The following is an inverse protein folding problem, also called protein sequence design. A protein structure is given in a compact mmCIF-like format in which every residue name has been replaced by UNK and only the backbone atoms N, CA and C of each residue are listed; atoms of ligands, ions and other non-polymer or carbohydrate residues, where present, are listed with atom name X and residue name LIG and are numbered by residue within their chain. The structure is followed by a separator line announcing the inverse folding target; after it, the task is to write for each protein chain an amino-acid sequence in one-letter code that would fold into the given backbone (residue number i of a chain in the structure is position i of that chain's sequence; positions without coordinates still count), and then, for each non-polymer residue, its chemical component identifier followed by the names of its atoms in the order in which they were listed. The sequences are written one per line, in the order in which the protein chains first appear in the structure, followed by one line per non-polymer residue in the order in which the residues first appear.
data_IF_257144218336
#
_entry.id   IF_257144218336
#
_cell.length_a   1.000
_cell.length_b   1.000
_cell.length_c   1.000
_cell.angle_alpha   90.00
_cell.angle_beta   90.00
_cell.angle_gamma   90.00
#
_symmetry.space_group_name_H-M   'P 1'
#
loop_
_entity.id
_entity.type
_entity.pdbx_description
1 polymer ?
#
# COMPACT_ATOMS: atom_id res chain seq x y z
N UNK A 1 -30.42 -20.68 -17.85
CA UNK A 1 -29.49 -20.56 -16.60
C UNK A 1 -29.77 -19.37 -16.18
N UNK A 2 -29.62 -19.84 -14.54
CA UNK A 2 -29.50 -17.93 -13.96
C UNK A 2 -28.59 -17.12 -14.24
N UNK A 3 -28.25 -15.71 -14.37
CA UNK A 3 -27.02 -14.79 -14.47
C UNK A 3 -26.00 -15.23 -13.34
N UNK A 4 -27.03 -15.50 -12.61
CA UNK A 4 -25.49 -16.15 -11.25
C UNK A 4 -24.59 -17.01 -11.32
N UNK A 5 -25.07 -17.52 -12.36
CA UNK A 5 -24.71 -19.27 -12.58
C UNK A 5 -23.65 -18.60 -13.56
N UNK A 6 -23.88 -18.15 -14.97
CA UNK A 6 -22.88 -17.78 -15.48
C UNK A 6 -21.88 -16.71 -14.97
N UNK A 7 -22.30 -16.01 -14.54
CA UNK A 7 -21.19 -14.93 -14.02
C UNK A 7 -20.06 -15.87 -13.04
N UNK A 8 -20.40 -16.95 -12.46
CA UNK A 8 -19.61 -17.76 -11.45
C UNK A 8 -18.66 -18.39 -12.58
N UNK A 9 -19.32 -19.03 -13.81
CA UNK A 9 -18.73 -19.85 -14.87
C UNK A 9 -17.52 -18.63 -15.35
N UNK A 10 -18.09 -17.53 -15.61
CA UNK A 10 -17.45 -16.55 -16.44
C UNK A 10 -16.00 -15.85 -15.75
N UNK A 11 -15.77 -16.01 -14.48
CA UNK A 11 -14.66 -15.64 -13.55
C UNK A 11 -13.96 -16.62 -13.18
N UNK A 12 -14.42 -17.92 -14.13
CA UNK A 12 -13.64 -19.31 -13.71
C UNK A 12 -12.68 -19.26 -15.20
N UNK A 13 -13.42 -18.47 -16.17
CA UNK A 13 -12.97 -18.63 -17.88
C UNK A 13 -11.96 -17.59 -18.18
N UNK A 14 -11.67 -16.73 -17.36
CA UNK A 14 -10.86 -15.66 -17.40
C UNK A 14 -9.14 -15.78 -17.58
N UNK A 15 -9.68 -17.47 -17.46
CA UNK A 15 -8.11 -17.88 -17.44
C UNK A 15 -7.26 -17.44 -18.27
N UNK A 16 -6.19 -17.14 -18.46
CA UNK A 16 -4.93 -16.70 -19.03
C UNK A 16 -4.79 -16.83 -20.65
N UNK A 17 -5.90 -15.11 -21.63
CA UNK A 17 -5.67 -15.40 -22.99
C UNK A 17 -4.07 -14.09 -22.60
N UNK A 18 -2.84 -14.81 -23.39
CA UNK A 18 -1.99 -13.51 -23.55
C UNK A 18 -2.62 -12.43 -24.30
N UNK A 19 -2.55 -11.18 -23.91
CA UNK A 19 -2.54 -10.34 -24.49
C UNK A 19 -1.06 -9.54 -25.37
N UNK A 20 -0.90 -9.52 -26.13
CA UNK A 20 0.32 -9.20 -27.41
C UNK A 20 -0.31 -7.52 -27.59
N UNK A 21 0.51 -6.98 -26.85
CA UNK A 21 0.48 -5.12 -27.08
C UNK A 21 1.35 -4.78 -27.19
N UNK A 22 2.01 -4.15 -28.39
CA UNK A 22 3.46 -3.89 -29.12
C UNK A 22 4.57 -4.81 -28.83
N UNK A 23 4.27 -6.58 -28.94
CA UNK A 23 5.09 -7.24 -29.25
C UNK A 23 5.25 -7.73 -27.27
N UNK A 24 5.09 -7.53 -26.44
CA UNK A 24 5.31 -7.97 -25.61
C UNK A 24 3.92 -9.10 -24.63
N UNK A 25 4.29 -10.21 -24.31
CA UNK A 25 3.60 -11.05 -23.64
C UNK A 25 3.22 -10.86 -22.32
N UNK A 26 1.84 -9.92 -22.36
CA UNK A 26 1.54 -9.71 -20.53
C UNK A 26 1.03 -10.66 -20.03
N UNK A 27 1.70 -11.92 -19.19
CA UNK A 27 0.54 -12.67 -18.46
C UNK A 27 -0.38 -12.20 -17.15
N UNK A 28 -1.30 -12.63 -16.99
CA UNK A 28 -2.15 -11.95 -15.96
C UNK A 28 -1.30 -13.00 -14.35
N UNK A 29 -1.08 -11.93 -13.55
CA UNK A 29 -0.42 -12.78 -12.72
C UNK A 29 -1.26 -12.72 -11.73
N UNK A 30 -2.89 -12.39 -11.17
CA UNK A 30 -3.34 -11.79 -10.31
C UNK A 30 -3.83 -13.98 -10.03
N UNK A 31 -3.71 -14.89 -10.41
CA UNK A 31 -4.40 -16.02 -10.09
C UNK A 31 -3.49 -16.91 -9.10
N UNK A 32 -1.96 -16.60 -8.78
CA UNK A 32 -1.25 -17.39 -7.61
C UNK A 32 -0.77 -16.33 -6.60
N UNK A 33 -1.50 -14.97 -6.52
CA UNK A 33 -1.00 -13.84 -5.43
C UNK A 33 -1.83 -14.22 -4.00
N UNK A 34 -2.94 -14.82 -4.18
CA UNK A 34 -3.71 -14.82 -3.18
C UNK A 34 -4.44 -16.09 -3.13
N UNK A 35 -4.23 -17.06 -2.14
CA UNK A 35 -4.96 -18.18 -2.00
C UNK A 35 -6.15 -17.63 -1.11
N UNK A 36 -7.59 -17.84 -2.04
CA UNK A 36 -8.92 -16.89 -1.07
C UNK A 36 -9.20 -18.22 -0.51
N UNK A 37 -9.29 -17.82 1.24
CA UNK A 37 -9.63 -19.02 1.50
C UNK A 37 -11.59 -18.57 1.82
N UNK A 38 -12.03 -20.11 2.24
CA UNK A 38 -13.56 -20.35 2.52
C UNK A 38 -14.25 -19.19 2.47
N UNK A 39 -13.88 -18.01 3.36
CA UNK A 39 -14.56 -17.02 3.86
C UNK A 39 -14.22 -15.72 3.18
N UNK A 40 -14.36 -14.83 2.42
CA UNK A 40 -13.63 -13.94 1.85
C UNK A 40 -14.30 -12.59 3.17
N UNK A 41 -14.65 -12.96 4.19
CA UNK A 41 -15.70 -12.27 4.90
C UNK A 41 -14.46 -11.79 6.53
N UNK A 42 -13.49 -12.20 6.50
CA UNK A 42 -12.58 -12.40 7.46
C UNK A 42 -11.37 -11.68 7.00
N UNK A 43 -10.97 -10.99 5.80
CA UNK A 43 -10.11 -10.50 5.27
C UNK A 43 -9.80 -9.37 5.73
N UNK A 44 -8.47 -8.79 6.15
CA UNK A 44 -8.15 -7.38 6.10
C UNK A 44 -6.84 -7.12 4.81
N UNK A 45 -7.21 -5.91 4.58
CA UNK A 45 -5.85 -5.53 3.48
C UNK A 45 -5.37 -4.36 4.35
N UNK A 46 -3.74 -3.98 4.41
CA UNK A 46 -3.19 -3.05 4.98
C UNK A 46 -2.27 -2.76 3.42
N UNK A 47 -2.22 -1.03 3.47
CA UNK A 47 -1.86 -0.84 2.13
C UNK A 47 -0.84 0.29 2.88
N UNK A 48 0.32 0.35 2.72
CA UNK A 48 1.27 0.93 2.96
C UNK A 48 1.59 1.97 1.46
N UNK A 49 2.03 3.54 1.83
CA UNK A 49 2.10 4.18 0.68
C UNK A 49 3.38 4.60 0.70
N UNK A 50 4.38 4.70 0.36
CA UNK A 50 5.95 5.00 0.32
C UNK A 50 5.72 6.76 -0.42
N UNK A 51 5.50 7.34 0.44
CA UNK A 51 5.12 8.52 -0.21
C UNK A 51 6.27 9.50 -1.04
N UNK A 52 6.78 9.82 -2.24
CA UNK A 52 7.73 11.11 -2.61
C UNK A 52 8.55 10.29 -3.87
N UNK A 53 7.36 8.60 -4.18
CA UNK A 53 8.49 8.19 -5.62
C UNK A 53 10.09 7.23 -4.76
N UNK A 54 9.75 6.08 -4.45
CA UNK A 54 10.65 5.47 -4.43
C UNK A 54 11.38 4.89 -5.04
N UNK A 55 13.31 4.80 -4.59
CA UNK A 55 13.98 4.43 -5.64
C UNK A 55 14.01 2.81 -5.77
N UNK A 56 13.43 2.40 -6.68
CA UNK A 56 13.48 1.12 -6.55
C UNK A 56 14.58 0.07 -6.44
N UNK A 57 15.85 0.73 -7.62
CA UNK A 57 17.07 0.18 -7.40
C UNK A 57 17.82 0.46 -6.69
N UNK A 58 17.67 0.96 -5.71
CA UNK A 58 18.17 1.03 -4.25
C UNK A 58 17.25 0.74 -3.23
N UNK A 59 16.22 -0.13 -3.15
CA UNK A 59 15.10 -0.81 -2.45
C UNK A 59 15.54 -2.42 -3.03
N UNK A 60 15.67 -2.95 -4.51
CA UNK A 60 15.90 -4.43 -4.73
C UNK A 60 16.53 -4.22 -5.86
N UNK A 61 17.81 -4.79 -5.51
CA UNK A 61 19.10 -4.75 -6.39
C UNK A 61 18.93 -5.88 -7.74
N UNK A 62 18.64 -5.63 -9.02
CA UNK A 62 18.73 -6.85 -9.93
C UNK A 62 20.21 -7.43 -9.75
N UNK A 63 20.90 -8.48 -8.97
CA UNK A 63 22.29 -8.46 -8.75
C UNK A 63 22.98 -8.66 -9.99
N UNK A 64 22.51 -9.79 -11.38
CA UNK A 64 22.74 -9.87 -12.44
C UNK A 64 22.94 -9.09 -13.44
N UNK A 65 22.82 -7.42 -12.70
CA UNK A 65 22.71 -6.54 -13.68
C UNK A 65 23.37 -5.33 -12.74
N UNK A 66 24.35 -5.81 -11.84
CA UNK A 66 25.23 -5.01 -10.84
C UNK A 66 26.06 -4.10 -11.49
N UNK A 67 26.63 -5.01 -12.17
CA UNK A 67 27.75 -3.95 -13.57
C UNK A 67 27.18 -2.72 -14.14
N UNK A 68 26.08 -2.94 -14.24
CA UNK A 68 25.45 -1.52 -15.59
C UNK A 68 24.60 -0.90 -14.23
N UNK A 69 24.73 -1.32 -13.17
CA UNK A 69 24.12 -0.34 -12.30
C UNK A 69 25.29 0.46 -11.72
N UNK A 70 26.69 0.21 -11.48
CA UNK A 70 28.11 0.66 -11.30
C UNK A 70 28.62 1.83 -12.46
N UNK A 71 27.83 1.90 -13.94
CA UNK A 71 27.73 2.86 -14.81
C UNK A 71 27.02 3.65 -14.30
N UNK A 72 25.76 3.31 -13.44
CA UNK A 72 24.70 4.48 -14.16
C UNK A 72 24.44 5.32 -13.02
N UNK A 73 25.01 4.70 -11.71
CA UNK A 73 24.58 4.96 -10.25
C UNK A 73 25.81 5.28 -9.02
N UNK A 74 27.20 4.58 -9.62
CA UNK A 74 28.11 4.79 -8.86
C UNK A 74 28.43 5.42 -7.58
N UNK A 75 28.06 6.42 -7.52
CA UNK A 75 28.14 6.90 -6.23
C UNK A 75 27.18 7.33 -5.15
N UNK A 76 25.57 6.71 -5.56
CA UNK A 76 24.80 6.10 -4.51
C UNK A 76 24.69 4.71 -4.25
N UNK A 77 25.60 3.63 -5.18
CA UNK A 77 25.07 2.13 -5.28
C UNK A 77 25.68 1.61 -4.04
N UNK A 78 25.29 0.65 -3.57
CA UNK A 78 25.40 0.30 -1.98
C UNK A 78 26.14 -1.25 -2.70
N UNK A 79 27.75 -1.11 -1.89
CA UNK A 79 28.39 -2.34 -2.47
C UNK A 79 27.58 -3.72 -2.49
N UNK A 80 27.96 -4.08 -3.38
CA UNK A 80 27.50 -6.08 -3.84
C UNK A 80 27.54 -6.67 -2.76
N UNK A 81 28.68 -7.03 -2.08
CA UNK A 81 28.71 -7.44 -0.71
C UNK A 81 28.27 -7.21 0.25
N UNK A 82 27.20 -6.21 0.53
CA UNK A 82 26.71 -5.56 1.61
C UNK A 82 25.11 -6.22 1.01
N UNK A 83 24.36 -5.89 -0.29
CA UNK A 83 23.09 -6.50 -0.30
C UNK A 83 22.40 -8.00 0.13
N UNK A 84 21.34 -7.52 0.97
CA UNK A 84 21.18 -8.92 1.02
C UNK A 84 20.61 -9.53 0.22
N UNK A 85 20.62 -10.88 0.39
CA UNK A 85 20.47 -12.29 -1.30
C UNK A 85 19.26 -12.37 -0.66
N UNK A 86 18.16 -12.39 -1.72
CA UNK A 86 16.98 -13.06 -1.66
C UNK A 86 17.04 -14.46 -2.65
N UNK A 87 17.45 -14.19 -3.92
CA UNK A 87 17.94 -15.55 -4.88
C UNK A 87 19.12 -15.25 -5.11
N UNK A 88 19.85 -16.05 -6.13
CA UNK A 88 21.19 -15.25 -6.75
C UNK A 88 21.20 -14.21 -7.41
N UNK A 89 20.09 -13.93 -8.11
CA UNK A 89 19.60 -12.72 -8.90
C UNK A 89 19.21 -11.27 -8.26
N UNK A 90 18.84 -11.58 -7.17
CA UNK A 90 17.91 -10.38 -6.63
C UNK A 90 18.09 -10.34 -5.20
N UNK A 91 18.39 -9.17 -4.56
CA UNK A 91 18.61 -8.82 -2.83
C UNK A 91 18.02 -7.61 -2.67
N UNK A 92 18.14 -7.27 -1.60
CA UNK A 92 17.63 -6.16 -0.86
C UNK A 92 19.06 -5.58 0.12
N UNK A 93 18.14 -3.93 -0.38
CA UNK A 93 19.10 -2.93 0.86
C UNK A 93 19.22 -3.64 1.82
N UNK A 94 20.98 -3.18 2.25
CA UNK A 94 21.23 -4.04 3.85
C UNK A 94 20.59 -3.91 5.04
N UNK A 95 19.95 -2.17 4.99
CA UNK A 95 18.46 -2.42 5.97
C UNK A 95 17.34 -3.06 5.72
N UNK A 96 16.98 -3.69 5.41
CA UNK A 96 15.68 -4.74 5.13
C UNK A 96 15.98 -5.75 5.90
N UNK A 97 16.82 -5.61 6.46
CA UNK A 97 16.79 -7.71 7.17
C UNK A 97 15.33 -7.63 7.61
N UNK A 98 14.14 -7.38 8.06
CA UNK A 98 13.20 -7.75 8.82
C UNK A 98 12.44 -8.56 7.32
N UNK A 99 12.75 -7.59 6.08
CA UNK A 99 11.77 -8.16 5.09
C UNK A 99 12.54 -9.28 4.36
N UNK A 100 13.90 -9.34 4.54
CA UNK A 100 14.35 -10.78 4.13
C UNK A 100 14.24 -11.79 5.15
N UNK A 101 13.98 -11.77 6.85
CA UNK A 101 13.39 -12.02 7.23
C UNK A 101 12.15 -13.09 6.84
N UNK A 102 11.16 -12.26 6.69
CA UNK A 102 9.86 -12.73 5.88
C UNK A 102 9.73 -13.39 4.98
N UNK A 103 10.74 -13.09 3.81
CA UNK A 103 11.23 -13.47 2.52
C UNK A 103 11.60 -14.83 2.80
N UNK A 104 12.06 -15.00 3.39
CA UNK A 104 12.82 -16.70 3.90
C UNK A 104 11.81 -17.40 4.81
N UNK A 105 10.64 -17.12 5.24
CA UNK A 105 9.70 -17.30 5.90
C UNK A 105 8.58 -17.52 5.23
N UNK A 106 9.09 -17.68 4.04
CA UNK A 106 7.74 -17.18 2.91
C UNK A 106 6.43 -16.61 3.25
N UNK A 107 6.64 -15.18 3.43
CA UNK A 107 5.54 -14.42 3.54
C UNK A 107 6.06 -13.34 2.99
N UNK A 108 6.61 -12.94 1.89
CA UNK A 108 7.18 -11.79 1.32
C UNK A 108 7.30 -12.10 0.11
N UNK A 109 6.21 -11.16 -1.03
CA UNK A 109 6.77 -11.48 -2.62
C UNK A 109 6.82 -10.30 -3.17
N UNK A 110 8.17 -10.13 -4.28
CA UNK A 110 8.25 -9.12 -4.62
C UNK A 110 7.87 -8.77 -6.11
N UNK A 111 7.47 -7.61 -5.90
CA UNK A 111 6.76 -7.83 -7.62
C UNK A 111 7.57 -6.71 -8.71
N UNK A 112 8.54 -6.82 -9.45
CA UNK A 112 9.23 -6.17 -10.22
C UNK A 112 8.77 -4.91 -11.41
N UNK A 113 8.85 -3.84 -10.97
CA UNK A 113 8.51 -3.18 -12.31
C UNK A 113 7.50 -2.67 -12.29
N UNK A 114 6.15 -1.92 -10.69
CA UNK A 114 5.02 -2.00 -10.90
C UNK A 114 5.09 -0.82 -11.13
N UNK A 115 4.35 -0.61 -12.51
CA UNK A 115 3.65 0.96 -12.70
C UNK A 115 2.35 1.04 -13.34
N UNK A 116 2.27 2.09 -14.66
CA UNK A 116 1.05 2.30 -15.36
C UNK A 116 1.76 2.73 -16.75
N UNK A 117 0.72 2.57 -17.58
CA UNK A 117 1.15 2.99 -19.30
C UNK A 117 1.11 4.91 -19.36
N UNK A 118 2.32 5.06 -19.88
CA UNK A 118 2.34 6.51 -20.23
C UNK A 118 3.04 7.07 -18.64
N UNK A 119 3.51 6.88 -17.89
CA UNK A 119 3.60 7.17 -16.44
C UNK A 119 3.81 8.88 -16.58
N UNK A 120 3.25 9.45 -15.19
CA UNK A 120 3.59 11.00 -14.93
C UNK A 120 3.90 10.92 -13.78
N UNK A 121 5.07 12.18 -13.96
CA UNK A 121 6.15 12.02 -12.75
C UNK A 121 5.99 12.90 -11.92
N UNK A 122 4.73 13.77 -12.32
CA UNK A 122 4.03 14.73 -11.19
C UNK A 122 3.24 14.26 -9.72
N UNK A 123 3.91 14.01 -8.60
CA UNK A 123 3.52 13.22 -7.58
C UNK A 123 1.85 13.48 -7.47
N UNK A 124 1.34 14.19 -7.54
CA UNK A 124 -0.26 14.93 -7.26
C UNK A 124 -0.61 13.93 -8.42
N UNK A 125 -0.66 14.36 -10.15
CA UNK A 125 -1.13 13.35 -10.64
C UNK A 125 -1.07 11.67 -10.63
N UNK A 126 0.50 11.31 -10.42
CA UNK A 126 0.33 9.77 -10.09
C UNK A 126 0.32 9.46 -8.93
N UNK A 127 -0.46 9.81 -7.94
CA UNK A 127 -1.12 10.05 -6.35
C UNK A 127 -2.66 9.35 -7.04
N UNK A 128 -3.12 10.59 -7.63
CA UNK A 128 -4.35 10.49 -8.36
C UNK A 128 -4.49 9.26 -9.28
N UNK A 129 -4.05 8.81 -9.78
CA UNK A 129 -3.89 7.51 -10.73
C UNK A 129 -3.65 6.13 -9.77
N UNK A 130 -2.79 6.40 -8.76
CA UNK A 130 -2.87 5.17 -8.22
C UNK A 130 -3.87 4.99 -7.00
N UNK A 131 -4.54 6.39 -6.40
CA UNK A 131 -5.65 6.07 -5.99
C UNK A 131 -7.21 6.03 -6.48
N UNK A 132 -7.25 6.34 -7.80
CA UNK A 132 -8.65 6.28 -8.64
C UNK A 132 -8.60 5.25 -9.45
N UNK A 133 -7.03 3.99 -9.34
CA UNK A 133 -6.86 3.18 -10.26
C UNK A 133 -6.84 3.41 -11.65
N UNK A 134 -7.05 4.61 -12.43
CA UNK A 134 -7.75 4.86 -13.90
C UNK A 134 -6.44 5.93 -14.16
N UNK A 135 -6.54 6.07 -15.20
CA UNK A 135 -5.56 7.55 -16.34
C UNK A 135 -7.05 7.99 -16.51
N UNK A 136 -8.06 8.25 -16.36
CA UNK A 136 -8.84 9.09 -16.65
C UNK A 136 -8.99 10.05 -15.85
N UNK A 137 -8.27 11.48 -16.08
CA UNK A 137 -8.89 12.96 -15.24
C UNK A 137 -9.77 13.55 -14.63
N UNK A 138 -10.78 12.49 -15.45
CA UNK A 138 -11.81 12.65 -14.62
C UNK A 138 -12.67 12.09 -13.73
N UNK A 139 -12.01 11.11 -13.41
CA UNK A 139 -12.06 9.95 -12.09
C UNK A 139 -11.72 10.67 -11.01
N UNK A 140 -13.00 10.70 -10.24
CA UNK A 140 -12.48 11.40 -9.27
C UNK A 140 -12.89 10.24 -7.76
N UNK A 141 -13.66 9.21 -8.30
CA UNK A 141 -13.48 8.17 -6.93
C UNK A 141 -12.58 7.21 -6.39
N UNK A 142 -12.20 6.98 -5.95
CA UNK A 142 -10.80 6.24 -5.36
C UNK A 142 -11.49 4.50 -6.10
N UNK A 143 -10.76 3.43 -6.42
CA UNK A 143 -10.80 2.48 -6.76
C UNK A 143 -11.41 1.58 -5.50
N UNK A 144 -11.33 1.69 -4.08
CA UNK A 144 -11.92 0.91 -3.64
C UNK A 144 -13.17 1.58 -2.77
N UNK A 145 -13.35 2.79 -3.04
CA UNK A 145 -14.96 3.83 -2.90
C UNK A 145 -16.14 3.19 -4.27
N UNK A 146 -15.37 2.60 -4.90
CA UNK A 146 -16.18 2.16 -6.10
C UNK A 146 -16.40 0.76 -5.55
N UNK A 147 -15.46 0.54 -5.06
CA UNK A 147 -15.69 -1.39 -4.48
C UNK A 147 -17.12 -1.29 -3.42
N UNK A 148 -16.51 -0.29 -2.25
CA UNK A 148 -17.97 0.19 -1.31
C UNK A 148 -18.90 0.31 -1.49
N UNK A 149 -18.91 1.13 -2.81
CA UNK A 149 -20.37 1.78 -3.42
C UNK A 149 -21.28 0.14 -3.92
N UNK A 150 -20.37 0.11 -4.61
CA UNK A 150 -20.85 -1.34 -5.32
C UNK A 150 -21.08 -2.37 -4.42
N UNK A 151 -20.79 -2.59 -3.08
CA UNK A 151 -21.19 -3.51 -2.01
C UNK A 151 -22.02 -3.13 -0.81
N UNK A 152 -21.79 -1.59 -0.44
CA UNK A 152 -22.78 -0.71 0.64
C UNK A 152 -23.65 0.15 0.17
N UNK A 153 -24.76 -0.37 -0.63
CA UNK A 153 -25.38 1.24 -1.08
C UNK A 153 -25.95 1.84 0.27
N UNK A 154 -26.46 3.00 -0.32
CA UNK A 154 -27.16 3.87 0.40
C UNK A 154 -25.85 4.60 1.38
N UNK A 155 -24.61 3.93 1.34
CA UNK A 155 -23.53 4.97 2.20
C UNK A 155 -23.64 6.56 1.82
N UNK A 156 -23.37 7.39 2.76
CA UNK A 156 -23.66 7.80 4.46
C UNK A 156 -24.82 6.91 4.97
N UNK A 157 -25.63 7.45 4.70
CA UNK A 157 -27.19 7.38 5.63
C UNK A 157 -27.68 6.38 6.38
N UNK A 158 -27.46 4.99 5.57
CA UNK A 158 -27.66 3.70 6.30
C UNK A 158 -26.64 3.19 6.65
N UNK A 159 -25.27 4.20 7.27
CA UNK A 159 -24.33 3.36 7.97
C UNK A 159 -23.74 4.00 9.39
N UNK A 160 -23.19 3.77 10.62
CA UNK A 160 -23.55 2.51 11.03
C UNK A 160 -24.92 1.85 10.90
N UNK A 161 -24.73 0.57 10.95
CA UNK A 161 -25.76 -0.30 11.46
C UNK A 161 -25.42 -1.55 11.93
N UNK A 162 -26.77 -2.53 12.70
CA UNK A 162 -26.81 -3.63 13.39
C UNK A 162 -25.74 -4.49 13.08
N UNK A 163 -25.62 -4.38 11.71
CA UNK A 163 -25.03 -5.74 10.51
C UNK A 163 -23.60 -5.19 9.98
N UNK A 164 -23.23 -3.94 10.15
CA UNK A 164 -22.21 -3.15 9.88
C UNK A 164 -21.67 -1.93 11.03
N UNK A 165 -21.69 -2.15 11.91
CA UNK A 165 -21.39 -1.31 13.38
C UNK A 165 -20.11 -0.92 13.03
N UNK A 166 -18.85 -0.89 12.44
CA UNK A 166 -17.50 -1.08 12.30
C UNK A 166 -17.10 -0.01 10.91
N UNK A 167 -16.07 0.70 10.74
CA UNK A 167 -15.70 1.42 9.57
C UNK A 167 -15.06 0.65 8.80
N UNK A 168 -15.95 0.65 7.21
CA UNK A 168 -15.25 0.17 6.18
C UNK A 168 -13.83 -0.05 6.14
N UNK A 169 -13.06 1.45 6.74
CA UNK A 169 -11.81 1.83 6.23
C UNK A 169 -11.19 2.40 6.99
N UNK A 170 -10.27 2.23 7.28
CA UNK A 170 -8.88 3.39 8.38
C UNK A 170 -7.78 3.80 7.98
N UNK A 171 -8.22 5.29 7.59
CA UNK A 171 -6.79 5.64 7.29
C UNK A 171 -5.91 6.58 8.50
N UNK A 172 -4.61 5.78 8.99
CA UNK A 172 -3.90 5.60 9.96
C UNK A 172 -3.17 7.51 9.60
N UNK A 173 -3.75 8.16 10.42
CA UNK A 173 -3.19 9.57 10.23
C UNK A 173 -4.43 10.99 10.22
N UNK A 174 -4.20 11.97 9.97
CA UNK A 174 -5.23 13.08 10.47
C UNK A 174 -5.99 13.29 8.75
N UNK A 175 -6.08 12.13 7.99
CA UNK A 175 -6.54 12.34 6.63
C UNK A 175 -7.45 11.55 6.02
N UNK A 176 -8.60 11.50 5.70
CA UNK A 176 -9.24 10.21 4.98
C UNK A 176 -8.49 9.78 3.58
N UNK A 177 -8.40 8.94 3.38
CA UNK A 177 -7.98 8.13 2.07
C UNK A 177 -8.57 8.79 0.66
N UNK A 178 -8.23 8.98 -0.20
CA UNK A 178 -8.87 9.47 -1.64
C UNK A 178 -8.79 7.85 -2.09
N UNK A 179 -8.59 6.82 -1.86
CA UNK A 179 -8.66 5.52 -2.34
C UNK A 179 -10.07 5.37 -2.12
N UNK A 180 -10.50 5.48 -0.68
CA UNK A 180 -11.70 4.61 -0.17
C UNK A 180 -12.84 6.14 -0.79
N UNK A 181 -12.75 6.82 -1.37
CA UNK A 181 -13.74 8.21 -1.78
C UNK A 181 -14.69 7.51 -2.66
N UNK A 182 -15.81 7.13 -2.18
CA UNK A 182 -17.40 7.14 -3.11
C UNK A 182 -18.00 8.14 -3.59
N UNK A 183 -18.74 8.12 -4.48
CA UNK A 183 -19.73 8.81 -5.39
C UNK A 183 -20.24 9.64 -3.99
N UNK A 184 -20.76 9.53 -3.25
CA UNK A 184 -21.51 10.54 -1.98
C UNK A 184 -20.69 11.11 -1.25
N UNK A 185 -19.30 9.76 -0.13
CA UNK A 185 -18.92 10.29 1.01
C UNK A 185 -17.45 9.35 0.81
N UNK A 186 -17.02 9.82 1.87
CA UNK A 186 -15.30 8.90 1.66
C UNK A 186 -15.49 7.57 2.82
N UNK A 187 -15.30 6.72 2.66
CA UNK A 187 -15.34 4.72 3.43
C UNK A 187 -14.53 5.25 4.41
N UNK A 188 -13.45 5.89 4.40
CA UNK A 188 -12.13 5.89 5.53
C UNK A 188 -12.45 6.54 6.66
N UNK A 189 -12.26 6.24 7.77
CA UNK A 189 -11.81 7.14 9.00
C UNK A 189 -10.88 7.51 9.21
N UNK A 190 -10.41 8.66 9.38
CA UNK A 190 -9.08 8.88 9.93
C UNK A 190 -9.12 9.23 11.36
N UNK A 191 -7.89 8.17 11.62
CA UNK A 191 -7.49 8.17 13.14
C UNK A 191 -5.83 8.24 13.51
N UNK A 192 -5.18 9.03 14.29
CA UNK A 192 -4.42 9.40 14.82
C UNK A 192 -4.13 8.49 15.79
N UNK A 193 -4.97 8.28 16.94
CA UNK A 193 -5.03 7.04 17.92
C UNK A 193 -6.05 6.72 18.43
N UNK A 194 -6.30 5.40 18.07
CA UNK A 194 -7.10 4.79 18.36
C UNK A 194 -7.68 4.77 20.01
N UNK A 195 -6.87 4.88 21.26
CA UNK A 195 -7.24 5.50 22.47
C UNK A 195 -7.60 6.83 22.87
N UNK A 196 -7.75 7.39 21.83
CA UNK A 196 -8.09 9.08 21.94
C UNK A 196 -9.17 9.77 21.05
N UNK A 197 -9.98 8.74 20.88
CA UNK A 197 -11.17 9.35 19.66
C UNK A 197 -11.99 9.96 20.39
N UNK A 198 -11.75 11.15 20.34
CA UNK A 198 -12.58 12.33 20.71
C UNK A 198 -14.17 12.76 20.16
N UNK A 199 -15.24 13.04 21.10
CA UNK A 199 -16.76 13.10 20.64
C UNK A 199 -16.49 14.70 20.11
N UNK A 200 -17.05 14.68 18.30
CA UNK A 200 -17.07 15.68 18.28
C UNK A 200 -18.73 15.89 18.44
N UNK A 201 -18.65 17.47 19.06
CA UNK A 201 -20.38 18.14 19.50
C UNK A 201 -20.97 18.30 18.34
N UNK A 202 -22.22 17.74 18.57
CA UNK A 202 -23.42 17.70 17.48
C UNK A 202 -24.60 18.47 18.15
N UNK A 203 -24.87 19.66 17.59
CA UNK A 203 -26.13 20.14 17.41
C UNK A 203 -27.03 19.37 16.91
N UNK A 204 -28.26 19.67 17.37
CA UNK A 204 -29.61 18.99 16.42
C UNK A 204 -29.56 19.50 15.41
N UNK A 205 -30.00 19.91 14.48
CA UNK A 205 -30.40 20.76 13.33
C UNK A 205 -31.73 19.78 12.79
N UNK A 206 -32.52 21.06 12.78
CA UNK A 206 -33.51 20.76 11.67
C UNK A 206 -33.42 21.15 10.50
N UNK A 207 -34.12 20.29 9.71
CA UNK A 207 -33.87 19.98 7.99
C UNK A 207 -35.47 20.88 8.15
N UNK A 208 -35.01 22.20 6.98
CA UNK A 208 -36.24 23.01 6.97
C UNK A 208 -37.03 23.48 5.16
N UNK A 209 -36.07 21.90 4.43
CA UNK A 209 -36.02 21.60 3.45
C UNK A 209 -35.63 22.52 2.11
N UNK A 210 -35.09 23.44 3.14
CA UNK A 210 -33.55 24.17 2.03
C UNK A 210 -32.96 23.46 1.08
N UNK A 211 -31.93 23.87 0.80
CA UNK A 211 -30.64 23.33 0.35
C UNK A 211 -30.05 23.95 1.31
N UNK A 212 -29.36 24.55 2.16
CA UNK A 212 -28.68 24.79 3.41
C UNK A 212 -29.12 24.08 4.31
N UNK A 213 -30.03 23.40 4.72
CA UNK A 213 -30.89 22.58 5.52
C UNK A 213 -30.06 21.22 5.26
N UNK A 214 -30.68 21.02 4.33
CA UNK A 214 -29.93 19.34 3.96
C UNK A 214 -28.40 19.52 3.50
N UNK A 215 -27.85 20.31 3.44
CA UNK A 215 -26.11 20.64 3.86
C UNK A 215 -25.97 20.30 5.31
N UNK A 216 -26.69 20.89 5.88
CA UNK A 216 -26.37 20.81 7.18
C UNK A 216 -26.56 19.39 8.12
N UNK A 217 -27.74 18.87 7.48
CA UNK A 217 -28.21 17.66 7.84
C UNK A 217 -27.26 16.55 7.54
N UNK A 218 -26.86 16.43 6.06
CA UNK A 218 -25.34 15.88 5.71
C UNK A 218 -24.35 16.21 6.40
N UNK A 219 -23.74 16.95 7.03
CA UNK A 219 -22.95 17.25 7.75
C UNK A 219 -23.17 16.35 9.14
N UNK A 220 -24.42 16.89 9.73
CA UNK A 220 -24.93 15.94 11.55
C UNK A 220 -24.92 14.82 11.10
N UNK A 221 -25.08 14.05 10.50
CA UNK A 221 -24.88 12.59 9.94
C UNK A 221 -23.33 11.92 9.65
N UNK A 222 -22.57 12.99 8.74
CA UNK A 222 -21.00 13.01 9.33
C UNK A 222 -20.33 12.82 10.73
N UNK A 223 -20.92 13.78 11.08
CA UNK A 223 -20.64 14.05 12.76
C UNK A 223 -21.49 13.12 13.92
N UNK A 224 -22.28 12.05 13.58
CA UNK A 224 -22.70 11.10 13.67
C UNK A 224 -21.99 9.66 14.12
N UNK A 225 -22.21 9.86 12.19
CA UNK A 225 -21.06 8.25 12.04
C UNK A 225 -19.46 8.80 12.50
N UNK A 226 -19.05 9.63 12.20
CA UNK A 226 -17.57 9.44 13.77
C UNK A 226 -17.69 9.40 14.95
N UNK A 227 -18.74 9.77 15.60
CA UNK A 227 -18.65 9.63 17.01
C UNK A 227 -18.79 8.48 17.00
N UNK A 228 -19.78 7.32 16.59
CA UNK A 228 -19.74 5.97 16.62
C UNK A 228 -18.81 5.25 15.86
N UNK A 229 -18.30 5.40 14.81
CA UNK A 229 -16.81 4.89 14.64
C UNK A 229 -15.95 4.83 14.97
N UNK A 230 -15.76 6.18 16.45
CA UNK A 230 -14.76 6.68 16.85
C UNK A 230 -15.10 5.91 18.05
N UNK A 231 -16.18 5.57 18.86
CA UNK A 231 -15.95 4.33 19.98
C UNK A 231 -16.20 3.00 19.69
N UNK A 232 -16.72 2.55 18.24
CA UNK A 232 -16.14 1.34 18.01
C UNK A 232 -14.78 1.13 17.89
N UNK A 233 -13.83 1.91 17.41
CA UNK A 233 -12.49 2.15 17.26
C UNK A 233 -12.06 1.89 19.12
N UNK A 234 -12.13 2.89 19.56
CA UNK A 234 -11.62 2.67 20.95
C UNK A 234 -11.65 1.69 21.58
N UNK A 235 -13.09 1.36 21.59
CA UNK A 235 -13.84 -0.22 22.50
C UNK A 235 -12.74 -1.44 21.95
N UNK A 236 -12.59 -1.48 20.76
CA UNK A 236 -11.68 -2.65 20.04
C UNK A 236 -9.80 -2.09 20.39
N UNK A 237 -9.65 -1.16 20.21
CA UNK A 237 -8.28 -0.64 20.53
C UNK A 237 -8.09 -1.00 21.88
N UNK A 238 -9.06 -1.07 22.89
CA UNK A 238 -8.87 -0.97 24.29
C UNK A 238 -8.75 -2.59 24.51
N UNK A 239 -9.86 -3.47 24.08
CA UNK A 239 -10.20 -5.01 24.06
C UNK A 239 -9.47 -5.59 23.41
N UNK A 240 -8.17 -5.29 22.43
CA UNK A 240 -7.61 -5.70 21.72
C UNK A 240 -5.91 -5.56 22.31
N UNK A 241 -4.83 -6.63 22.22
CA UNK A 241 -3.38 -6.98 22.68
C UNK A 241 -2.56 -6.36 21.46
N UNK A 242 -1.35 -6.45 21.51
CA UNK A 242 -0.21 -6.29 20.96
C UNK A 242 0.70 -7.01 21.78
N UNK A 243 1.13 -8.21 21.38
CA UNK A 243 2.19 -9.28 21.92
C UNK A 243 3.42 -9.48 21.21
N UNK A 244 3.85 -8.40 20.14
CA UNK A 244 5.28 -8.36 19.80
C UNK A 244 6.27 -7.59 20.21
N UNK A 245 7.06 -7.96 20.93
CA UNK A 245 8.12 -6.84 20.86
C UNK A 245 9.42 -6.24 20.41
N UNK A 246 9.23 -6.33 19.54
CA UNK A 246 10.22 -5.92 17.85
C UNK A 246 9.29 -4.39 17.75
N UNK A 247 8.25 -3.73 18.21
CA UNK A 247 7.84 -2.22 17.80
C UNK A 247 8.97 -1.36 18.40
N UNK A 248 9.67 -0.60 17.15
CA UNK A 248 10.19 0.28 17.87
C UNK A 248 9.40 1.89 18.33
N UNK A 249 9.26 2.06 19.41
CA UNK A 249 8.05 3.60 19.30
C UNK A 249 8.53 4.84 18.72
N UNK A 250 9.82 4.63 18.72
CA UNK A 250 10.56 6.20 17.40
C UNK A 250 9.64 5.71 16.02
N UNK A 251 9.45 4.61 15.89
CA UNK A 251 9.28 4.50 13.81
C UNK A 251 7.60 4.69 14.33
N UNK A 252 7.41 5.67 13.54
CA UNK A 252 5.97 6.14 13.86
C UNK A 252 4.67 5.00 12.56
N UNK A 253 6.09 4.73 11.76
CA UNK A 253 4.73 3.52 10.75
C UNK A 253 4.71 2.22 11.79
N UNK A 254 5.50 1.77 12.87
CA UNK A 254 6.04 0.42 13.39
C UNK A 254 4.99 0.92 14.73
N UNK A 255 4.34 2.55 15.55
CA UNK A 255 3.15 2.47 16.04
C UNK A 255 2.02 2.30 15.75
N UNK A 256 1.79 2.97 14.01
CA UNK A 256 0.90 2.65 13.45
C UNK A 256 0.28 1.48 13.34
N UNK A 257 1.40 0.52 12.59
CA UNK A 257 0.91 -1.00 12.68
C UNK A 257 0.33 -1.97 13.71
N UNK A 258 1.18 -1.32 14.91
CA UNK A 258 1.04 -1.98 16.50
C UNK A 258 -0.71 -1.85 16.77
N UNK A 259 -1.24 -0.36 16.09
CA UNK A 259 -2.69 0.00 16.70
C UNK A 259 -3.26 -0.86 16.09
N UNK A 260 -3.06 -1.32 14.30
CA UNK A 260 -3.41 -1.82 13.80
C UNK A 260 -3.71 -3.17 13.99
N UNK A 261 -3.14 -3.91 14.41
CA UNK A 261 -2.81 -4.80 15.02
C UNK A 261 -4.34 -5.33 16.54
N UNK A 262 -3.98 -4.54 17.11
CA UNK A 262 -4.67 -3.75 18.79
C UNK A 262 -6.41 -3.78 18.01
N UNK A 263 -6.50 -3.30 17.20
CA UNK A 263 -8.02 -3.13 16.86
C UNK A 263 -8.40 -4.34 15.78
N UNK A 264 -7.64 -4.61 15.18
CA UNK A 264 -8.03 -6.43 14.42
C UNK A 264 -8.04 -7.40 15.81
N UNK A 265 -6.94 -7.53 17.26
CA UNK A 265 -7.24 -8.53 17.89
C UNK A 265 -8.25 -8.14 18.84
N UNK A 266 -8.96 -6.69 18.74
CA UNK A 266 -10.30 -6.44 20.08
C UNK A 266 -11.36 -6.56 18.97
N UNK A 267 -11.64 -7.28 17.62
CA UNK A 267 -12.67 -7.82 17.41
C UNK A 267 -12.85 -6.30 15.99
N UNK A 268 -12.52 -5.13 15.65
CA UNK A 268 -12.90 -4.80 15.08
C UNK A 268 -13.02 -5.59 13.11
N UNK A 269 -14.05 -5.28 12.90
CA UNK A 269 -13.97 -6.05 11.23
C UNK A 269 -13.61 -5.06 10.22
N UNK A 270 -13.21 -4.51 10.32
CA UNK A 270 -12.89 -2.71 8.95
C UNK A 270 -11.94 -3.91 8.31
N UNK A 271 -12.23 -3.52 7.05
CA UNK A 271 -11.39 -4.60 6.13
C UNK A 271 -10.01 -3.78 5.48
N UNK A 272 -10.15 -2.67 5.59
CA UNK A 272 -8.80 -1.61 4.79
C UNK A 272 -8.20 -0.79 5.71
N UNK A 273 -6.91 -1.26 5.89
CA UNK A 273 -6.09 -0.21 6.60
C UNK A 273 -4.91 0.38 5.90
N UNK A 274 -5.13 1.68 5.51
CA UNK A 274 -4.25 2.70 5.24
C UNK A 274 -3.25 3.29 6.16
N UNK A 275 -1.95 3.22 5.38
CA UNK A 275 -0.73 4.07 6.11
C UNK A 275 0.34 4.75 5.09
N UNK A 276 0.77 5.58 5.89
CA UNK A 276 2.10 6.47 5.10
C UNK A 276 2.99 6.11 5.85
N UNK A 277 4.23 6.34 4.79
CA UNK A 277 5.60 6.97 5.29
C UNK A 277 6.46 7.69 4.48
N UNK A 278 6.30 8.41 4.71
CA UNK A 278 6.81 10.27 3.82
C UNK A 278 8.14 9.92 3.75
N UNK A 279 9.09 10.72 2.79
CA UNK A 279 10.23 11.32 2.60
C UNK A 279 11.23 10.33 1.79
N UNK A 280 10.35 9.79 0.73
CA UNK A 280 11.05 9.15 -0.49
C UNK A 280 11.16 10.35 -1.48
N UNK A 281 11.11 11.18 -1.35
CA UNK A 281 11.54 12.58 -2.39
C UNK A 281 12.80 12.76 -1.98
N UNK A 282 13.63 11.51 -2.55
CA UNK A 282 15.13 12.03 -1.96
C UNK A 282 15.88 12.41 -3.81
N UNK A 283 15.90 13.85 -4.10
CA UNK A 283 16.25 14.23 -5.21
C UNK A 283 18.01 14.75 -4.14
N UNK A 284 18.14 14.80 -3.49
CA UNK A 284 19.44 15.44 -2.90
C UNK A 284 19.77 14.13 -1.59
N UNK A 285 20.79 14.10 -0.98
CA UNK A 285 21.21 13.48 -0.11
C UNK A 285 20.29 12.52 0.34
N UNK A 286 20.08 11.60 -0.86
CA UNK A 286 19.50 9.76 -0.59
C UNK A 286 20.09 9.19 0.37
N UNK A 287 21.77 9.27 -0.16
CA UNK A 287 22.73 8.32 1.02
C UNK A 287 23.73 9.08 1.60
N UNK A 288 24.28 8.51 2.23
CA UNK A 288 25.26 9.62 3.47
C UNK A 288 26.73 9.64 2.37
N UNK A 289 27.41 10.48 1.93
CA UNK A 289 28.66 10.83 1.32
C UNK A 289 30.01 10.25 1.72
N UNK A 290 30.02 9.43 2.86
CA UNK A 290 31.04 8.61 3.71
C UNK A 290 30.60 7.23 3.41
N UNK A 291 29.54 6.73 3.68
CA UNK A 291 28.77 5.50 3.57
C UNK A 291 27.31 5.18 2.37
N UNK A 292 27.43 5.04 1.58
CA UNK A 292 26.38 4.93 0.55
C UNK A 292 25.73 4.14 1.24
N UNK A 293 25.55 2.78 1.85
CA UNK A 293 24.80 1.98 2.70
C UNK A 293 23.79 2.74 4.32
N UNK A 294 23.96 4.33 3.95
CA UNK A 294 23.32 4.71 4.87
C UNK A 294 22.42 6.32 4.21
N UNK A 295 21.93 6.67 5.13
CA UNK A 295 21.60 7.85 4.75
C UNK A 295 19.91 8.09 4.51
N UNK A 296 19.47 9.23 3.89
CA UNK A 296 17.83 9.81 4.27
C UNK A 296 17.30 8.09 3.61
N UNK A 297 17.48 7.53 2.46
CA UNK A 297 16.75 6.69 1.80
C UNK A 297 16.81 5.12 3.02
N UNK A 298 18.17 4.71 3.26
CA UNK A 298 18.21 3.51 4.34
C UNK A 298 17.93 3.68 5.16
N UNK A 299 17.72 4.79 6.37
CA UNK A 299 16.56 5.10 7.53
C UNK A 299 15.31 4.94 7.14
N UNK A 300 14.73 5.00 5.93
CA UNK A 300 13.25 4.77 5.44
C UNK A 300 13.06 3.70 5.27
N UNK A 301 13.99 2.46 4.50
CA UNK A 301 14.39 1.45 4.10
C UNK A 301 14.06 0.72 5.59
N UNK A 302 14.28 1.05 6.15
CA UNK A 302 15.13 0.41 7.58
C UNK A 302 13.62 0.26 8.76
N UNK A 303 13.14 1.98 8.63
CA UNK A 303 11.69 1.57 9.43
C UNK A 303 10.77 1.17 8.32
N UNK A 304 10.31 0.70 7.48
CA UNK A 304 9.67 0.29 6.85
C UNK A 304 9.96 -1.38 6.60
N UNK A 305 11.25 -1.96 6.50
CA UNK A 305 11.57 -3.06 7.04
C UNK A 305 10.94 -4.09 8.23
N UNK A 306 11.55 -2.99 9.48
CA UNK A 306 11.22 -3.08 10.68
C UNK A 306 10.04 -3.14 11.19
N UNK A 307 8.92 -1.89 10.56
CA UNK A 307 7.49 -1.74 10.87
C UNK A 307 6.64 -3.27 10.50
N UNK A 308 7.24 -3.65 9.02
CA UNK A 308 6.12 -4.39 8.28
C UNK A 308 6.85 -6.36 9.71
N UNK A 309 7.68 -6.39 9.61
CA UNK A 309 8.74 -7.76 10.12
C UNK A 309 7.99 -7.62 12.25
N UNK A 310 7.80 -6.22 12.80
CA UNK A 310 7.53 -6.39 13.91
C UNK A 310 5.82 -6.84 13.91
N UNK A 311 4.91 -5.78 12.87
CA UNK A 311 3.59 -6.29 12.82
C UNK A 311 3.38 -7.58 12.78
N UNK A 312 3.76 -8.33 11.18
CA UNK A 312 4.22 -9.89 11.33
C UNK A 312 4.21 -10.97 12.12
N UNK A 313 5.30 -10.59 12.50
CA UNK A 313 5.31 -11.21 14.19
C UNK A 313 4.19 -11.01 15.50
N UNK A 314 3.71 -10.02 15.59
CA UNK A 314 2.61 -9.75 16.25
C UNK A 314 1.70 -10.66 15.96
N UNK A 315 1.35 -10.34 14.54
CA UNK A 315 -0.28 -11.18 13.70
C UNK A 315 -0.03 -12.67 14.30
N UNK A 316 0.87 -13.09 14.03
CA UNK A 316 1.61 -14.75 14.01
C UNK A 316 1.42 -14.99 15.94
N UNK A 317 1.39 -14.38 16.56
CA UNK A 317 1.62 -14.49 18.15
C UNK A 317 -0.22 -13.95 18.95
N UNK A 318 -0.38 -13.80 17.99
CA UNK A 318 -2.02 -13.31 18.11
C UNK A 318 -3.14 -14.09 17.53
N UNK A 319 -2.25 -15.27 16.61
CA UNK A 319 -3.26 -15.98 15.36
C UNK A 319 -4.00 -15.58 14.32
N UNK A 320 -3.57 -14.23 13.78
CA UNK A 320 -4.01 -13.74 13.17
C UNK A 320 -3.31 -13.50 11.87
N UNK A 321 -2.06 -14.31 11.83
CA UNK A 321 -1.64 -14.07 9.99
C UNK A 321 -2.07 -14.35 9.15
N UNK A 322 -2.89 -15.38 9.15
CA UNK A 322 -4.10 -15.82 7.72
C UNK A 322 -4.79 -14.98 7.75
N UNK A 323 -5.39 -14.11 8.20
CA UNK A 323 -6.71 -13.20 8.02
C UNK A 323 -5.77 -11.88 7.10
N UNK A 324 -4.58 -11.64 7.16
CA UNK A 324 -4.42 -9.76 7.15
C UNK A 324 -3.10 -10.58 5.79
N UNK A 325 -3.32 -9.66 5.06
CA UNK A 325 -2.38 -9.26 3.61
C UNK A 325 -2.25 -8.00 3.80
N UNK A 326 -0.45 -7.66 3.29
CA UNK A 326 -0.44 -6.04 3.59
C UNK A 326 0.75 -6.05 1.77
N UNK A 327 0.23 -4.63 1.32
CA UNK A 327 0.97 -4.06 0.23
C UNK A 327 1.30 -2.38 0.35
N UNK A 328 2.91 -2.71 0.05
CA UNK A 328 3.51 -1.54 0.23
C UNK A 328 2.91 -0.57 -1.48
N UNK A 329 3.37 0.36 -2.12
CA UNK A 329 2.97 0.99 -3.17
C UNK A 329 3.90 2.38 -3.17
N UNK A 330 4.30 3.21 -4.37
CA UNK A 330 4.48 4.39 -4.41
C UNK A 330 4.21 4.54 -5.38
N UNK A 331 4.04 6.37 -5.55
CA UNK A 331 3.03 7.28 -6.65
C UNK A 331 4.10 6.80 -8.15
N UNK A 332 5.41 6.21 -8.25
CA UNK A 332 6.16 6.08 -9.32
C UNK A 332 8.10 5.38 -8.50
N UNK A 333 8.23 5.52 -9.43
CA UNK A 333 10.00 5.04 -9.22
C UNK A 333 11.15 6.37 -9.27
N UNK A 334 12.09 5.84 -9.45
CA UNK A 334 13.17 6.94 -9.91
C UNK A 334 13.87 6.42 -11.21
N UNK A 335 14.69 7.82 -11.57
CA UNK A 335 15.11 7.24 -12.74
C UNK A 335 16.64 6.13 -12.72
N UNK A 336 17.05 5.77 -13.56
CA UNK A 336 17.71 4.63 -13.40
C UNK A 336 19.47 5.67 -13.24
N UNK A 337 19.43 6.58 -13.31
CA UNK A 337 20.90 7.02 -13.39
C UNK A 337 20.51 8.26 -12.12
N UNK A 338 21.46 7.95 -11.04
CA UNK A 338 21.96 9.10 -10.29
C UNK A 338 21.92 9.95 -10.59
N UNK A 339 21.74 11.37 -9.84
CA UNK A 339 22.14 12.38 -9.98
C UNK A 339 23.29 13.32 -9.25
N UNK A 340 23.74 14.56 -9.51
CA UNK A 340 25.17 14.85 -8.96
C UNK A 340 25.39 15.61 -7.55
N UNK A 341 23.63 15.04 -6.81
CA UNK A 341 23.66 15.72 -5.38
C UNK A 341 23.07 14.21 -4.74
N UNK A 342 24.27 13.03 -4.87
CA UNK A 342 24.02 11.90 -4.37
C UNK A 342 22.52 11.39 -3.79
N UNK A 343 21.62 12.02 -4.98
CA UNK A 343 20.14 11.86 -4.99
C UNK A 343 19.73 11.23 -6.51
N UNK A 344 18.03 11.01 -6.61
CA UNK A 344 17.86 10.15 -7.90
C UNK A 344 16.77 11.20 -8.26
N UNK A 345 16.61 11.63 -9.74
CA UNK A 345 15.09 12.25 -10.16
C UNK A 345 13.97 11.50 -10.37
N UNK A 346 12.56 11.90 -10.62
CA UNK A 346 11.85 11.05 -10.77
C UNK A 346 11.26 10.27 -12.13
N UNK A 347 11.52 8.74 -11.51
CA UNK A 347 11.27 8.32 -12.38
C UNK A 347 10.07 7.22 -13.02
N UNK A 348 9.47 6.20 -13.41
CA UNK A 348 8.67 5.29 -13.96
C UNK A 348 8.44 4.28 -12.95
N UNK A 349 8.34 3.12 -13.30
CA UNK A 349 8.18 1.90 -12.45
C UNK A 349 9.10 1.73 -11.36
N UNK A 350 8.74 0.91 -9.84
CA UNK A 350 9.15 0.68 -9.12
C UNK A 350 8.62 -1.04 -8.37
N UNK A 351 9.60 -1.15 -7.64
CA UNK A 351 9.10 -2.74 -7.05
C UNK A 351 8.29 -2.41 -5.90
N UNK A 352 7.18 -3.29 -6.17
CA UNK A 352 6.01 -3.68 -4.64
C UNK A 352 6.52 -5.19 -3.83
N UNK A 353 5.99 -4.87 -2.97
CA UNK A 353 6.00 -5.67 -2.20
C UNK A 353 4.80 -6.45 -1.23
N UNK A 354 3.84 -7.36 -1.63
CA UNK A 354 3.17 -8.12 -1.09
C UNK A 354 3.61 -8.76 0.30
N UNK A 355 3.20 -8.66 1.89
CA UNK A 355 3.54 -9.49 2.69
C UNK A 355 2.19 -9.83 3.13
N UNK A 356 2.48 -11.15 4.15
CA UNK A 356 1.54 -12.00 5.16
C UNK A 356 1.92 -13.61 4.78
N UNK A 357 1.06 -13.88 5.86
CA UNK A 357 1.08 -15.77 5.38
C UNK A 357 -0.10 -16.32 4.87
N UNK A 358 -0.83 -15.59 4.39
CA UNK A 358 -1.88 -15.94 3.26
C UNK A 358 -1.25 -15.28 1.97
N UNK A 359 -0.47 -14.55 1.58
CA UNK A 359 0.25 -14.60 0.06
C UNK A 359 1.22 -16.54 -0.21
N UNK A 360 0.68 -15.94 -2.11
CA UNK A 360 1.91 -16.62 -2.01
C UNK A 360 3.86 -16.12 -2.31
N UNK A 361 4.09 -16.29 -1.57
CA UNK A 361 5.93 -16.18 -1.69
C UNK A 361 6.82 -16.02 -2.98
N UNK A 362 7.58 -15.02 -3.13
CA UNK A 362 8.92 -15.17 -4.47
C UNK A 362 8.48 -13.82 -4.98
N UNK A 363 9.81 -13.95 -5.97
CA UNK A 363 9.86 -12.68 -6.85
C UNK A 363 8.80 -13.13 -8.14
N UNK A 364 8.54 -11.79 -8.60
CA UNK A 364 7.47 -12.01 -9.64
C UNK A 364 7.81 -10.99 -10.46
N UNK A 365 7.83 -10.92 -12.03
CA UNK A 365 8.38 -10.52 -12.95
C UNK A 365 10.18 -10.93 -13.00
N UNK A 366 10.83 -10.85 -14.23
CA UNK A 366 12.02 -10.96 -14.72
C UNK A 366 12.78 -8.91 -13.30
N UNK A 367 14.01 -9.45 -13.90
CA UNK A 367 15.05 -8.17 -12.93
C UNK A 367 14.41 -7.61 -14.35
N UNK A 368 14.83 -6.15 -13.37
CA UNK A 368 14.44 -4.68 -14.81
C UNK A 368 15.99 -4.96 -15.41
N UNK A 369 15.93 -4.50 -16.50
CA UNK A 369 17.20 -4.69 -17.51
C UNK A 369 17.50 -3.18 -17.93
N UNK A 370 19.03 -2.96 -17.22
CA UNK A 370 19.43 -1.80 -17.23
C UNK A 370 20.35 -1.35 -18.56
N UNK A 371 19.98 -0.38 -19.24
CA UNK A 371 21.28 -0.02 -20.43
C UNK A 371 22.19 0.01 -19.83
N UNK A 372 23.59 -0.45 -20.30
CA UNK A 372 24.77 0.61 -20.86
C UNK A 372 24.68 2.11 -20.94
N UNK A 373 23.75 2.46 -21.47
CA UNK A 373 23.53 3.97 -21.83
C UNK A 373 22.37 4.63 -21.64
N UNK A 374 22.36 5.19 -20.61
CA UNK A 374 20.74 6.10 -20.51
C UNK A 374 20.86 7.58 -21.09
N UNK A 375 19.75 7.53 -21.18
CA UNK A 375 19.72 9.54 -20.74
C UNK A 375 19.28 10.00 -19.34
N UNK A 376 19.32 11.18 -19.09
CA UNK A 376 19.65 11.76 -17.69
C UNK A 376 18.10 11.17 -17.61
N UNK A 377 17.24 10.94 -18.37
CA UNK A 377 15.43 10.84 -17.94
C UNK A 377 15.37 9.97 -18.00
N UNK A 378 16.08 8.72 -18.23
CA UNK A 378 15.46 7.29 -18.60
C UNK A 378 14.95 6.92 -17.15
N UNK A 379 14.04 6.50 -16.76
CA UNK A 379 13.44 5.56 -16.05
C UNK A 379 12.74 3.94 -16.63
N UNK A 380 12.74 3.01 -15.20
CA UNK A 380 12.29 1.58 -15.41
C UNK A 380 11.51 1.42 -16.47
N UNK A 381 11.13 0.83 -17.52
CA UNK A 381 9.62 0.26 -17.70
C UNK A 381 8.84 -0.43 -17.44
N UNK A 382 7.63 -0.18 -16.97
CA UNK A 382 6.58 -0.91 -16.10
C UNK A 382 6.57 -2.28 -16.48
N UNK A 383 6.64 -3.29 -16.27
CA UNK A 383 6.44 -4.40 -16.16
C UNK A 383 5.03 -4.86 -16.21
N UNK A 384 4.47 -4.74 -14.77
CA UNK A 384 3.14 -4.89 -14.36
C UNK A 384 2.43 -3.73 -13.76
N UNK A 385 1.27 -3.75 -14.60
CA UNK A 385 0.33 -2.61 -14.25
C UNK A 385 -0.52 -2.83 -12.88
N UNK A 386 -0.22 -1.76 -11.96
CA UNK A 386 -0.47 -1.31 -10.93
C UNK A 386 -1.99 -2.30 -10.87
N UNK A 387 -2.99 -1.94 -11.74
CA UNK A 387 -3.95 -2.47 -11.95
C UNK A 387 -4.77 -3.90 -11.86
N UNK A 388 -3.52 -4.67 -11.82
CA UNK A 388 -3.91 -5.61 -12.10
C UNK A 388 -3.08 -6.92 -10.52
N UNK A 389 -2.88 -5.70 -9.90
CA UNK A 389 -2.35 -6.24 -8.48
C UNK A 389 -3.50 -6.08 -7.75
N UNK A 390 -4.17 -4.76 -7.88
CA UNK A 390 -5.52 -4.07 -6.68
C UNK A 390 -6.77 -5.76 -7.40
#
# INVERSE_FOLDING_TARGET
MKRRSFLKTGALASISLPFVQNGFSMQAVAKHLFEVPKSAEDKVLVLIRMNGGNDGLNMVFPRDQYAELVVQRANILVPEASILPLTTDVGLHPKMTGLQTLYNEGKLSVLQNVGYPEPNRSHFRSTDIWTTGSLDVNQTSGWLGRYFDSTYPNFPDAYPNVDYPDPFAISMGSEVSATCQGLVGNFSHAVNDPFSTGVLPLTPVVNDGSYYGSQIEYISTLINQTNEYGQQINSAAVAGNSLSNLYDPLNSLAVQLKYVAQMISGGLKTKVYILNINGFDTHDAQVDANDVSEGAHAILLQRLSDAIRAFQHDLQLLGLEQRVAGMTFSEFGRQIASNGSLGTDHGDAAPLFLFGSCISSGIVGPNPQIPNQVNNQAGLPMQIDFRNVY
#
